data_IF_811976599161
#
_entry.id   IF_811976599161
#
_cell.length_a   1.000
_cell.length_b   1.000
_cell.length_c   1.000
_cell.angle_alpha   90.00
_cell.angle_beta   90.00
_cell.angle_gamma   90.00
#
_symmetry.space_group_name_H-M   'P 1'
#
loop_
_entity.id
_entity.type
_entity.pdbx_description
1 polymer ?
#
# COMPACT_ATOMS: atom_id res chain seq x y z
N UNK A 1 15.92 -1.25 21.98
CA UNK A 1 14.72 -1.04 22.09
C UNK A 1 14.53 -0.90 20.69
N UNK A 2 14.36 -1.41 20.01
CA UNK A 2 14.08 -2.19 18.62
C UNK A 2 13.87 -0.93 17.94
N UNK A 3 14.20 -0.12 16.82
CA UNK A 3 13.61 0.85 16.09
C UNK A 3 12.32 0.62 14.94
N UNK A 4 11.29 1.21 14.91
CA UNK A 4 9.98 0.29 14.01
C UNK A 4 10.87 0.34 12.74
N UNK A 5 11.96 1.43 12.39
CA UNK A 5 12.81 1.34 10.97
C UNK A 5 13.48 0.07 11.06
N UNK A 6 13.65 -0.96 11.95
CA UNK A 6 14.19 -2.09 11.60
C UNK A 6 13.76 -3.00 11.43
N UNK A 7 12.88 -2.96 11.32
CA UNK A 7 11.71 -3.91 11.04
C UNK A 7 11.51 -3.88 9.44
N UNK A 8 11.90 -4.94 8.75
CA UNK A 8 11.54 -4.89 6.99
C UNK A 8 10.72 -5.87 6.57
N UNK A 9 9.85 -5.81 5.80
CA UNK A 9 8.89 -6.25 4.73
C UNK A 9 9.83 -7.16 4.21
N UNK A 10 9.56 -8.20 3.50
CA UNK A 10 10.19 -8.99 2.78
C UNK A 10 9.67 -10.80 2.08
N UNK A 11 10.43 -11.36 1.78
CA UNK A 11 9.46 -12.27 1.59
C UNK A 11 10.69 -13.87 2.04
N UNK A 12 10.09 -14.94 2.26
CA UNK A 12 11.03 -16.39 2.31
C UNK A 12 11.69 -16.69 0.86
N UNK A 13 12.39 -17.39 1.29
CA UNK A 13 13.26 -18.62 -0.03
C UNK A 13 12.24 -19.00 -0.75
N UNK A 14 10.90 -19.65 -0.42
CA UNK A 14 9.86 -20.41 -0.86
C UNK A 14 8.68 -19.40 -1.65
N UNK A 15 9.11 -17.83 -1.23
CA UNK A 15 8.23 -16.84 -2.14
C UNK A 15 7.28 -16.28 -1.06
N UNK A 16 6.77 -16.94 0.37
CA UNK A 16 5.58 -16.42 1.50
C UNK A 16 6.26 -14.82 2.15
N UNK A 17 5.56 -14.21 1.98
CA UNK A 17 6.02 -13.11 3.09
C UNK A 17 6.30 -12.98 4.25
N UNK A 18 7.42 -12.49 4.65
CA UNK A 18 7.66 -12.49 5.84
C UNK A 18 8.30 -10.74 6.09
N UNK A 19 8.05 -10.55 7.94
CA UNK A 19 9.18 -9.59 8.10
C UNK A 19 10.77 -9.97 9.18
N UNK A 20 11.21 -9.07 8.76
CA UNK A 20 12.40 -9.26 9.15
C UNK A 20 12.99 -8.31 10.28
N UNK A 21 13.53 -9.16 11.79
CA UNK A 21 13.78 -7.94 12.86
C UNK A 21 15.41 -8.44 13.04
N UNK A 22 16.36 -8.20 12.34
CA UNK A 22 17.43 -8.82 12.45
C UNK A 22 17.31 -10.23 11.68
N UNK A 23 17.86 -10.96 12.62
CA UNK A 23 17.93 -12.48 12.52
C UNK A 23 15.94 -13.12 12.92
N UNK A 24 15.37 -11.94 13.44
CA UNK A 24 14.23 -12.37 13.39
C UNK A 24 13.07 -12.58 12.54
N UNK A 25 12.43 -13.62 12.15
CA UNK A 25 11.55 -13.81 11.36
C UNK A 25 10.51 -13.99 11.52
N UNK A 26 9.27 -13.32 10.94
CA UNK A 26 7.33 -13.33 11.34
C UNK A 26 7.24 -13.68 10.05
N UNK A 27 6.70 -14.90 10.43
CA UNK A 27 5.69 -15.58 8.67
C UNK A 27 4.77 -14.84 8.64
N UNK A 28 3.90 -13.99 9.69
CA UNK A 28 2.50 -13.29 9.75
C UNK A 28 2.59 -12.18 10.65
N UNK A 29 1.46 -11.43 9.74
CA UNK A 29 1.40 -10.02 10.37
C UNK A 29 0.91 -9.82 11.66
N UNK A 30 -0.02 -10.75 12.33
CA UNK A 30 0.17 -11.19 13.48
C UNK A 30 0.70 -11.79 14.50
N UNK A 31 1.70 -12.50 14.18
CA UNK A 31 3.19 -12.64 15.04
C UNK A 31 3.91 -11.38 14.95
N UNK A 32 3.63 -10.74 14.08
CA UNK A 32 4.87 -9.36 13.89
C UNK A 32 4.50 -8.29 15.30
N UNK A 33 2.68 -8.31 14.91
CA UNK A 33 2.36 -7.26 16.07
C UNK A 33 2.06 -7.41 17.95
N UNK A 34 2.45 -8.90 17.75
CA UNK A 34 2.22 -9.42 19.12
C UNK A 34 3.57 -9.42 19.45
N UNK A 35 4.74 -9.42 18.94
CA UNK A 35 5.85 -9.37 18.81
C UNK A 35 6.45 -7.76 19.14
N UNK A 36 5.70 -7.14 18.11
CA UNK A 36 6.12 -5.70 18.22
C UNK A 36 4.71 -4.89 18.48
N UNK A 37 4.45 -4.91 19.85
CA UNK A 37 3.00 -3.55 19.52
C UNK A 37 2.88 -2.75 19.56
N UNK A 38 4.32 -1.98 19.34
CA UNK A 38 4.35 -0.65 19.02
C UNK A 38 3.91 0.19 17.47
N UNK A 39 4.02 -0.89 16.46
CA UNK A 39 2.95 -0.93 15.28
C UNK A 39 1.88 -0.65 15.03
N UNK A 40 1.05 -0.95 16.52
CA UNK A 40 -0.59 -0.56 16.70
C UNK A 40 -0.56 1.25 17.36
N UNK A 41 0.43 1.87 16.93
CA UNK A 41 0.26 3.21 17.89
C UNK A 41 0.14 3.89 16.66
N UNK A 42 -0.14 4.73 17.01
CA UNK A 42 -0.62 5.85 15.66
C UNK A 42 0.78 6.65 14.84
N UNK A 43 1.18 6.59 15.43
CA UNK A 43 2.40 6.78 15.33
C UNK A 43 3.29 6.45 14.18
N UNK A 44 3.01 4.61 14.54
CA UNK A 44 3.94 4.06 13.29
C UNK A 44 2.47 3.37 12.27
N UNK A 45 1.55 3.88 12.23
CA UNK A 45 0.43 3.58 10.86
C UNK A 45 1.09 3.23 9.61
N UNK A 46 2.52 4.30 8.91
CA UNK A 46 3.00 4.16 7.55
C UNK A 46 3.83 3.17 8.07
N UNK A 47 4.57 2.19 8.70
CA UNK A 47 5.38 1.52 8.84
C UNK A 47 4.47 -0.17 9.38
N UNK A 48 3.55 -0.23 9.77
CA UNK A 48 1.98 -0.38 9.60
C UNK A 48 1.34 -1.29 8.50
N UNK A 49 1.15 0.24 7.46
CA UNK A 49 0.75 -0.30 5.94
C UNK A 49 1.81 -1.09 5.51
N UNK A 50 2.97 -0.58 5.45
CA UNK A 50 4.36 -1.75 4.53
C UNK A 50 3.77 -3.14 5.14
N UNK A 51 4.22 -3.53 5.98
CA UNK A 51 3.48 -4.54 6.58
C UNK A 51 2.56 -5.49 5.90
N UNK A 52 1.96 -4.77 6.66
CA UNK A 52 -0.20 -5.30 5.86
C UNK A 52 -0.50 -5.14 4.67
N UNK A 53 0.68 -4.53 3.73
CA UNK A 53 0.47 -4.60 2.64
C UNK A 53 1.49 -5.61 1.88
N UNK A 54 2.40 -5.87 2.56
CA UNK A 54 3.73 -7.05 1.92
C UNK A 54 2.95 -8.45 2.58
N UNK A 55 2.29 -8.73 3.66
CA UNK A 55 1.57 -9.97 3.98
C UNK A 55 0.15 -10.13 3.02
N UNK A 56 -0.41 -8.93 2.44
CA UNK A 56 -1.65 -9.15 2.01
C UNK A 56 -1.61 -9.26 0.50
N UNK A 57 -0.38 -8.52 -0.09
CA UNK A 57 0.08 -8.46 -2.25
C UNK A 57 1.08 -8.14 -1.96
N UNK A 58 1.97 -8.13 -1.27
CA UNK A 58 3.60 -8.43 -1.53
C UNK A 58 4.16 -6.95 -2.22
N UNK A 59 4.41 -7.54 -3.56
CA UNK A 59 4.95 -6.15 -4.39
C UNK A 59 4.19 -5.95 -5.68
N UNK A 60 2.94 -6.39 -5.65
CA UNK A 60 1.95 -6.05 -6.28
C UNK A 60 1.39 -4.85 -6.50
N UNK A 61 1.75 -4.21 -4.83
CA UNK A 61 1.03 -3.33 -4.72
C UNK A 61 1.66 -2.60 -3.31
N UNK A 62 1.94 -0.55 -3.82
CA UNK A 62 2.82 -0.39 -2.86
C UNK A 62 2.51 0.54 -2.25
N UNK A 63 2.25 0.68 -1.01
CA UNK A 63 1.87 1.73 0.11
C UNK A 63 2.33 3.39 -0.38
N UNK A 64 0.92 4.52 -0.58
CA UNK A 64 1.35 5.71 -0.90
C UNK A 64 1.81 6.51 0.22
N UNK A 65 2.76 6.75 0.91
CA UNK A 65 3.55 7.15 1.81
C UNK A 65 3.41 9.00 1.84
N UNK A 66 3.52 9.46 0.96
CA UNK A 66 3.72 10.60 0.15
C UNK A 66 2.24 10.99 -0.76
N UNK A 67 1.33 11.22 -0.48
CA UNK A 67 -0.04 11.51 -1.16
C UNK A 67 0.15 12.96 -2.30
N UNK A 68 1.04 13.50 -1.60
CA UNK A 68 1.03 14.74 -2.74
C UNK A 68 2.85 14.47 -3.94
N UNK A 69 3.01 13.68 -3.73
CA UNK A 69 4.32 13.29 -4.11
C UNK A 69 3.69 12.27 -5.21
N UNK A 70 2.65 11.45 -4.85
CA UNK A 70 1.85 10.64 -5.61
C UNK A 70 1.09 11.13 -6.53
N UNK A 71 0.29 12.12 -6.00
CA UNK A 71 -0.38 12.97 -6.94
C UNK A 71 0.30 13.23 -8.19
N UNK A 72 1.15 14.31 -7.35
CA UNK A 72 2.44 14.85 -8.67
C UNK A 72 2.63 13.75 -9.83
N UNK A 73 3.26 12.74 -9.45
CA UNK A 73 3.95 11.37 -10.46
C UNK A 73 2.48 11.19 -11.12
N UNK A 74 1.67 10.54 -10.58
CA UNK A 74 0.21 10.57 -11.50
C UNK A 74 -0.17 11.53 -12.53
N UNK A 75 -0.02 12.54 -12.33
CA UNK A 75 -0.40 13.83 -13.79
C UNK A 75 0.61 14.43 -14.39
N UNK A 76 2.24 13.84 -13.75
CA UNK A 76 3.04 13.95 -14.69
C UNK A 76 3.13 12.97 -15.83
N UNK A 77 3.09 11.60 -15.43
CA UNK A 77 2.55 10.34 -15.97
C UNK A 77 0.79 10.37 -16.99
N UNK A 78 -0.29 11.08 -16.73
CA UNK A 78 -0.93 11.32 -17.28
C UNK A 78 -0.87 12.40 -18.17
N UNK A 79 -0.16 13.39 -18.05
CA UNK A 79 0.04 14.28 -19.19
C UNK A 79 0.92 13.95 -20.30
N UNK A 80 1.81 13.08 -20.25
CA UNK A 80 2.72 12.02 -20.88
C UNK A 80 1.96 11.20 -22.16
N UNK A 81 0.61 10.78 -21.30
CA UNK A 81 0.18 9.74 -22.26
C UNK A 81 -0.24 10.39 -23.41
N UNK A 82 -0.40 10.59 -24.81
CA UNK A 82 -1.20 10.85 -25.72
C UNK A 82 -2.60 10.44 -25.92
N UNK A 83 -3.45 11.37 -26.00
CA UNK A 83 -5.10 10.90 -25.90
C UNK A 83 -5.47 10.63 -27.23
N UNK A 84 -4.71 10.59 -28.39
CA UNK A 84 -5.24 10.28 -29.97
C UNK A 84 -4.23 9.05 -30.01
N UNK A 85 -3.83 8.46 -29.36
CA UNK A 85 -2.97 7.03 -29.54
C UNK A 85 -4.06 5.99 -29.21
N UNK A 86 -4.19 5.11 -30.46
CA UNK A 86 -5.13 4.04 -30.49
C UNK A 86 -4.98 3.40 -28.88
N UNK A 87 -5.80 2.39 -28.34
CA UNK A 87 -5.39 1.24 -27.71
C UNK A 87 -4.65 0.53 -28.29
N UNK A 88 -3.61 -0.15 -27.24
CA UNK A 88 -2.92 -1.03 -27.68
C UNK A 88 -2.78 -1.92 -26.38
N UNK A 89 -2.98 -3.33 -27.19
CA UNK A 89 -2.60 -4.34 -25.73
C UNK A 89 -1.53 -4.55 -25.31
N UNK A 90 -1.74 -5.07 -23.81
CA UNK A 90 -0.92 -4.88 -22.57
C UNK A 90 0.05 -3.64 -22.61
N UNK A 91 -0.04 -2.59 -23.11
CA UNK A 91 0.13 -1.17 -22.86
C UNK A 91 -0.92 -0.23 -21.91
N UNK A 92 -0.87 -0.28 -20.48
CA UNK A 92 -1.46 0.20 -19.35
C UNK A 92 -1.24 1.74 -19.66
N UNK A 93 -2.77 2.28 -19.93
CA UNK A 93 -2.68 4.11 -19.43
C UNK A 93 -3.80 4.15 -18.88
N UNK A 94 -2.71 5.14 -18.05
CA UNK A 94 -4.27 5.75 -16.92
C UNK A 94 -5.14 6.04 -17.96
N UNK A 95 -5.38 7.22 -18.58
CA UNK A 95 -6.30 7.30 -18.99
C UNK A 95 -7.04 6.53 -19.53
N UNK A 96 -7.46 5.25 -19.87
CA UNK A 96 -8.08 4.13 -20.12
C UNK A 96 -8.91 3.81 -18.89
N UNK A 97 -8.34 4.17 -17.37
CA UNK A 97 -8.97 3.98 -16.52
C UNK A 97 -9.98 5.21 -15.92
N UNK A 98 -9.81 6.17 -16.54
CA UNK A 98 -10.13 7.81 -15.73
C UNK A 98 -9.13 8.02 -14.31
N UNK A 99 -9.71 9.09 -14.10
CA UNK A 99 -8.89 9.95 -12.90
C UNK A 99 -8.75 9.40 -11.68
N UNK A 100 -8.16 8.95 -10.63
CA UNK A 100 -8.84 8.98 -9.37
C UNK A 100 -8.97 9.96 -8.79
N UNK A 101 -10.25 9.86 -7.93
CA UNK A 101 -9.71 11.02 -6.45
C UNK A 101 -8.67 11.44 -5.62
N UNK A 102 -7.67 11.72 -6.63
CA UNK A 102 -6.30 12.34 -5.79
C UNK A 102 -6.37 12.89 -4.31
N UNK A 103 -7.46 14.09 -4.29
CA UNK A 103 -7.85 14.61 -3.11
C UNK A 103 -8.07 13.70 -1.87
N UNK A 104 -8.92 12.84 -2.21
CA UNK A 104 -9.20 11.49 -1.15
C UNK A 104 -7.94 10.69 -0.77
N UNK A 105 -6.93 10.42 -1.23
CA UNK A 105 -5.66 9.68 -0.83
C UNK A 105 -4.91 10.62 0.09
N UNK A 106 -5.05 9.94 1.12
CA UNK A 106 -4.43 10.53 2.26
C UNK A 106 -3.18 9.51 3.06
N UNK A 107 -2.27 10.39 4.11
CA UNK A 107 -1.10 9.04 4.53
C UNK A 107 -1.36 7.90 5.62
N UNK A 108 -1.13 7.20 5.69
CA UNK A 108 -1.33 5.70 6.19
C UNK A 108 -1.86 6.38 7.48
N UNK A 109 -3.27 6.07 8.20
CA UNK A 109 -3.56 6.41 9.68
C UNK A 109 -4.49 5.26 10.43
N UNK A 110 -3.79 5.33 11.46
CA UNK A 110 -5.12 4.71 12.87
C UNK A 110 -6.60 4.82 13.12
N UNK A 111 -7.59 4.76 12.41
CA UNK A 111 -8.62 5.33 12.90
C UNK A 111 -9.94 4.29 12.77
N UNK A 112 -10.86 4.52 14.04
CA UNK A 112 -11.70 3.43 14.21
C UNK A 112 -11.50 2.39 14.30
N UNK A 113 -10.56 1.66 14.83
CA UNK A 113 -10.42 0.25 15.55
C UNK A 113 -10.06 -0.45 13.86
N UNK A 114 -9.44 0.25 12.69
CA UNK A 114 -8.35 -0.07 11.32
C UNK A 114 -7.29 1.04 11.11
N UNK A 115 -6.75 0.02 10.63
CA UNK A 115 -5.59 0.78 9.69
C UNK A 115 -6.18 0.98 8.17
N UNK A 116 -6.28 2.34 8.06
CA UNK A 116 -6.46 3.08 6.51
C UNK A 116 -5.49 3.66 5.65
N UNK A 117 -5.40 2.92 4.63
CA UNK A 117 -3.83 3.81 3.56
C UNK A 117 -4.30 3.69 2.69
N UNK A 118 -3.69 4.28 1.62
CA UNK A 118 -3.80 4.11 0.05
C UNK A 118 -2.57 3.57 -0.56
N UNK A 119 -2.90 2.48 -1.06
CA UNK A 119 -1.63 1.55 -2.09
C UNK A 119 -1.65 1.78 -3.61
N UNK A 120 -0.88 1.88 -4.25
CA UNK A 120 -0.61 2.20 -6.26
C UNK A 120 -0.24 0.23 -6.09
N UNK A 121 -1.55 -0.39 -7.35
CA UNK A 121 -0.62 -1.42 -7.83
C UNK A 121 0.08 -1.43 -8.85
N UNK A 122 1.41 -1.67 -8.94
CA UNK A 122 2.70 -1.40 -9.98
C UNK A 122 2.46 -1.74 -11.27
N UNK A 123 1.72 -2.53 -11.71
CA UNK A 123 1.47 -2.89 -12.91
C UNK A 123 0.91 -1.42 -13.88
N UNK A 124 -0.61 -1.36 -13.42
CA UNK A 124 -1.41 -0.35 -13.66
C UNK A 124 -1.14 1.34 -13.40
N UNK A 125 -0.19 1.13 -11.94
CA UNK A 125 0.05 2.17 -11.29
C UNK A 125 -1.75 2.78 -11.20
N UNK A 126 -3.00 2.45 -11.02
CA UNK A 126 -4.32 2.86 -10.21
C UNK A 126 -3.64 2.69 -8.77
N UNK A 127 -4.13 3.76 -7.85
CA UNK A 127 -4.46 3.67 -6.39
C UNK A 127 -6.12 3.34 -6.00
N UNK A 128 -5.71 2.39 -4.97
CA UNK A 128 -6.70 1.58 -4.48
C UNK A 128 -6.62 2.47 -3.06
N UNK A 129 -7.94 2.49 -1.79
CA UNK A 129 -7.84 2.42 -0.84
C UNK A 129 -7.93 1.46 -0.15
N UNK A 130 -7.21 1.04 1.08
CA UNK A 130 -7.04 -0.01 1.80
C UNK A 130 -7.23 -0.05 3.08
N UNK A 131 -8.77 -1.37 3.92
CA UNK A 131 -9.11 -1.10 5.20
C UNK A 131 -8.44 -2.40 5.77
N UNK A 132 -7.70 -2.15 6.98
CA UNK A 132 -7.57 -3.86 7.71
C UNK A 132 -7.88 -3.09 8.82
N UNK A 133 -9.21 -4.13 9.68
CA UNK A 133 -9.20 -4.10 10.44
C UNK A 133 -7.98 -4.33 12.03
N UNK A 134 -7.81 -3.55 13.10
CA UNK A 134 -6.74 -4.01 13.66
C UNK A 134 -6.57 -5.21 14.49
N UNK A 135 -8.18 -6.00 14.66
CA UNK A 135 -8.34 -7.41 15.19
C UNK A 135 -8.06 -8.44 13.95
N UNK A 136 -8.31 -8.33 12.99
CA UNK A 136 -7.82 -9.33 11.61
C UNK A 136 -6.98 -8.74 10.90
N UNK A 137 -5.85 -7.69 10.75
CA UNK A 137 -4.71 -7.04 9.76
C UNK A 137 -4.79 -8.56 8.33
N UNK A 138 -4.50 -9.39 8.74
CA UNK A 138 -4.75 -10.58 7.39
C UNK A 138 -5.43 -10.41 7.00
N UNK A 139 -7.03 -9.35 6.67
CA UNK A 139 -8.13 -9.62 6.36
C UNK A 139 -8.22 -8.08 5.54
N UNK A 140 -7.20 -7.58 4.96
CA UNK A 140 -7.37 -6.58 4.06
C UNK A 140 -7.71 -5.98 3.22
N UNK A 141 -8.94 -5.42 2.93
CA UNK A 141 -9.41 -5.06 1.67
C UNK A 141 -9.14 -4.08 0.98
N UNK A 142 -8.88 -4.01 0.08
CA UNK A 142 -8.65 -3.35 -1.35
C UNK A 142 -9.84 -2.98 -2.48
N UNK A 143 -10.14 -1.84 -2.22
CA UNK A 143 -11.38 -1.22 -3.34
C UNK A 143 -10.55 0.17 -4.35
N UNK A 144 -10.62 0.30 -5.00
CA UNK A 144 -10.44 1.19 -6.52
C UNK A 144 -10.74 2.20 -5.80
N UNK A 145 -10.11 3.44 -5.53
CA UNK A 145 -10.10 4.83 -5.65
C UNK A 145 -11.21 5.58 -6.38
N UNK A 146 -12.09 6.12 -5.90
CA UNK A 146 -13.47 6.35 -6.50
C UNK A 146 -13.13 7.37 -7.76
N UNK A 147 -13.36 7.20 -8.85
CA UNK A 147 -12.88 8.51 -9.97
C UNK A 147 -13.39 9.56 -10.15
N UNK A 148 -13.07 10.66 -10.31
CA UNK A 148 -13.57 12.18 -10.59
C UNK A 148 -14.42 11.62 -11.51
N UNK A 149 -15.71 12.52 -11.66
CA UNK A 149 -16.79 12.45 -12.96
C UNK A 149 -16.29 13.82 -13.86
#
# INVERSE_FOLDING_TARGET
>A
MTDLIDIVPGQEMDGSAAAYEGDIVHGSISALVAAVPALLEPGAAGELARHVNNFAQGVDFEPIMDPAAFARAYRARLAEEEPARPWQQEVFRLSDFGVPDLEAIRAPELVDGKLVFFARQVVSGLAYRVEAPLEALDKASYEPVAMVA
#
